data_IF_712711796788
#
_entry.id   IF_712711796788
#
_cell.length_a   1.000
_cell.length_b   1.000
_cell.length_c   1.000
_cell.angle_alpha   90.00
_cell.angle_beta   90.00
_cell.angle_gamma   90.00
#
_symmetry.space_group_name_H-M   'P 1'
#
loop_
_entity.id
_entity.type
_entity.pdbx_description
1 polymer ?
#
# COMPACT_ATOMS: atom_id res chain seq x y z
N UNK A 1 15.31 -4.87 35.16
CA UNK A 1 15.67 -4.83 33.49
C UNK A 1 15.71 -6.76 33.65
N UNK A 2 15.22 -7.60 34.24
CA UNK A 2 14.73 -8.89 34.14
C UNK A 2 13.28 -9.13 33.03
N UNK A 3 11.99 -8.12 33.01
CA UNK A 3 11.10 -8.33 32.80
C UNK A 3 10.80 -8.25 31.25
N UNK A 4 11.80 -7.55 30.99
CA UNK A 4 11.39 -7.04 28.96
C UNK A 4 12.45 -8.48 28.23
N UNK A 5 12.86 -9.44 28.88
CA UNK A 5 14.25 -10.63 28.20
C UNK A 5 12.60 -11.61 27.98
N UNK A 6 12.30 -11.78 28.85
CA UNK A 6 10.95 -13.02 28.92
C UNK A 6 9.71 -12.54 28.26
N UNK A 7 9.34 -11.45 28.33
CA UNK A 7 8.05 -11.29 26.69
C UNK A 7 9.13 -11.23 25.43
N UNK A 8 10.37 -10.60 25.07
CA UNK A 8 10.50 -11.15 24.32
C UNK A 8 10.59 -12.72 23.72
N UNK A 9 11.02 -13.78 24.72
CA UNK A 9 11.19 -15.34 24.37
C UNK A 9 9.76 -15.88 24.16
N UNK A 10 8.95 -14.99 24.86
CA UNK A 10 7.30 -15.59 24.91
C UNK A 10 7.06 -15.35 23.16
N UNK A 11 7.30 -14.07 22.61
CA UNK A 11 7.27 -13.60 21.27
C UNK A 11 7.56 -14.65 20.45
N UNK A 12 8.65 -14.74 20.42
CA UNK A 12 9.61 -15.06 19.51
C UNK A 12 9.26 -17.13 19.12
N UNK A 13 8.79 -17.32 20.47
CA UNK A 13 8.42 -19.09 20.58
C UNK A 13 6.88 -19.28 20.03
N UNK A 14 6.12 -17.98 19.62
CA UNK A 14 4.78 -17.86 19.61
C UNK A 14 4.87 -17.56 17.60
N UNK A 15 5.40 -16.72 17.63
CA UNK A 15 5.48 -16.37 15.96
C UNK A 15 6.20 -17.72 15.30
N UNK A 16 7.22 -18.54 15.89
CA UNK A 16 7.81 -19.77 15.21
C UNK A 16 6.25 -20.74 15.03
N UNK A 17 5.20 -20.76 16.44
CA UNK A 17 4.29 -21.88 16.20
C UNK A 17 3.40 -21.53 15.85
N UNK A 18 3.01 -20.06 15.07
CA UNK A 18 1.96 -19.62 13.91
C UNK A 18 2.69 -19.70 12.87
N UNK A 19 3.61 -19.77 12.72
CA UNK A 19 4.69 -19.87 11.30
C UNK A 19 4.30 -21.64 10.85
N UNK A 20 4.36 -22.45 11.96
CA UNK A 20 4.89 -23.88 11.83
C UNK A 20 3.05 -24.36 11.85
N UNK A 21 2.03 -23.61 12.17
CA UNK A 21 0.63 -23.76 11.62
C UNK A 21 0.02 -23.55 10.30
N UNK A 22 0.83 -22.62 9.42
CA UNK A 22 0.30 -22.27 8.35
C UNK A 22 1.06 -23.18 7.67
N UNK A 23 2.38 -23.32 7.79
CA UNK A 23 3.23 -24.44 6.82
C UNK A 23 2.58 -25.95 6.95
N UNK A 24 1.77 -26.28 7.61
CA UNK A 24 1.10 -27.70 6.78
C UNK A 24 -0.22 -27.57 6.21
N UNK A 25 -0.71 -26.67 5.65
CA UNK A 25 -1.73 -26.62 4.71
C UNK A 25 -1.44 -25.84 3.10
N UNK A 26 0.14 -25.42 2.57
CA UNK A 26 0.37 -25.03 1.15
C UNK A 26 0.71 -26.68 0.75
N UNK A 27 -0.16 -26.84 -0.34
CA UNK A 27 -0.04 -27.79 -1.20
C UNK A 27 0.87 -27.08 -2.31
N UNK A 28 2.26 -27.34 -2.39
CA UNK A 28 3.64 -27.09 -2.94
C UNK A 28 2.63 -27.41 -4.51
N UNK A 29 2.24 -26.41 -5.28
CA UNK A 29 2.00 -26.05 -6.87
C UNK A 29 3.68 -25.96 -7.43
N UNK A 30 4.10 -27.26 -7.76
CA UNK A 30 5.54 -26.40 -8.48
C UNK A 30 5.58 -25.50 -9.10
N UNK A 31 6.65 -24.52 -8.57
CA UNK A 31 6.60 -23.37 -9.62
C UNK A 31 7.22 -23.24 -10.31
N UNK A 32 6.87 -22.38 -11.47
CA UNK A 32 7.39 -22.09 -12.96
C UNK A 32 8.53 -21.41 -12.40
N UNK A 33 9.98 -22.05 -13.23
CA UNK A 33 11.48 -21.31 -13.12
C UNK A 33 11.55 -19.91 -13.49
N UNK A 34 10.73 -19.16 -12.93
CA UNK A 34 10.64 -17.82 -13.94
C UNK A 34 11.95 -16.85 -12.81
N UNK A 35 12.57 -16.45 -13.60
CA UNK A 35 13.89 -15.31 -13.24
C UNK A 35 13.10 -14.60 -11.95
N UNK A 36 13.58 -14.78 -10.51
CA UNK A 36 13.31 -14.17 -9.08
C UNK A 36 14.67 -12.78 -9.61
N UNK A 37 13.80 -11.59 -8.98
CA UNK A 37 14.82 -10.31 -8.56
C UNK A 37 14.76 -10.04 -7.16
N UNK A 38 15.81 -9.43 -6.88
CA UNK A 38 15.36 -9.00 -4.82
C UNK A 38 15.27 -7.44 -5.55
N UNK A 39 14.14 -6.81 -4.32
CA UNK A 39 13.67 -5.93 -4.54
C UNK A 39 14.14 -5.00 -3.34
N UNK A 40 14.76 -4.08 -3.44
CA UNK A 40 14.82 -3.25 -2.03
C UNK A 40 13.49 -2.34 -1.81
N UNK A 41 12.88 -2.48 -0.84
CA UNK A 41 11.96 -1.54 -0.70
C UNK A 41 12.32 0.03 0.54
N UNK A 42 13.39 -0.99 1.53
CA UNK A 42 14.16 0.10 2.40
C UNK A 42 15.63 -0.78 2.84
N UNK A 43 16.18 0.01 3.22
CA UNK A 43 17.35 -0.25 3.61
C UNK A 43 17.46 -1.97 4.24
N UNK A 44 17.19 -2.08 4.89
CA UNK A 44 16.72 -3.22 5.71
C UNK A 44 15.39 -4.60 5.43
N UNK A 45 15.21 -3.92 4.06
CA UNK A 45 13.88 -4.89 3.98
C UNK A 45 13.98 -4.97 2.60
N UNK A 46 14.04 -5.88 2.18
CA UNK A 46 14.20 -6.73 0.67
C UNK A 46 13.22 -7.93 0.31
N UNK A 47 12.81 -8.20 -0.77
CA UNK A 47 11.73 -9.24 -0.90
C UNK A 47 12.33 -9.98 -2.86
N UNK A 48 12.57 -11.44 -2.60
CA UNK A 48 12.78 -11.65 -3.47
C UNK A 48 11.61 -12.23 -4.63
N UNK A 49 11.71 -11.72 -5.52
CA UNK A 49 9.75 -11.71 -6.49
C UNK A 49 10.28 -11.96 -7.83
N UNK A 50 9.40 -12.84 -8.36
CA UNK A 50 9.58 -13.44 -9.86
C UNK A 50 9.59 -11.79 -10.97
N UNK A 51 10.39 -11.70 -11.61
CA UNK A 51 10.77 -10.43 -12.55
C UNK A 51 9.72 -10.56 -13.27
N UNK A 52 8.61 -11.13 -13.90
CA UNK A 52 7.27 -10.79 -14.66
C UNK A 52 6.23 -10.04 -13.10
N UNK A 53 6.23 -10.63 -12.57
CA UNK A 53 5.30 -9.94 -11.08
C UNK A 53 5.67 -8.58 -11.09
N UNK A 54 6.93 -8.77 -10.70
CA UNK A 54 7.92 -7.11 -10.18
C UNK A 54 7.30 -6.07 -11.62
N UNK A 55 7.59 -6.40 -13.04
CA UNK A 55 7.10 -5.79 -14.31
C UNK A 55 5.78 -5.28 -14.07
N UNK A 56 4.93 -6.10 -13.98
CA UNK A 56 3.23 -6.15 -13.64
C UNK A 56 3.00 -5.33 -13.10
N UNK A 57 3.53 -5.59 -11.93
CA UNK A 57 2.97 -4.43 -10.82
C UNK A 57 3.61 -2.95 -10.67
N UNK A 58 4.83 -2.62 -11.25
CA UNK A 58 5.74 -1.21 -11.41
C UNK A 58 4.71 -0.28 -12.52
N UNK A 59 3.65 -0.40 -12.60
CA UNK A 59 3.24 0.35 -13.90
C UNK A 59 3.37 1.78 -14.04
N UNK A 60 3.60 2.43 -12.76
CA UNK A 60 4.59 3.80 -12.75
C UNK A 60 6.08 3.90 -13.05
N UNK A 61 6.74 3.22 -13.79
CA UNK A 61 8.30 3.52 -13.96
C UNK A 61 8.22 4.53 -14.36
N UNK A 62 7.21 4.71 -15.81
CA UNK A 62 7.70 5.33 -17.03
C UNK A 62 6.67 7.11 -16.69
N UNK A 63 6.07 6.92 -15.30
CA UNK A 63 5.62 8.34 -15.11
C UNK A 63 6.74 9.20 -14.28
N UNK A 64 7.03 9.83 -15.68
CA UNK A 64 8.15 11.13 -15.17
C UNK A 64 7.86 11.83 -14.37
N UNK A 65 6.20 12.47 -14.44
CA UNK A 65 5.82 13.52 -13.19
C UNK A 65 6.13 12.99 -11.76
N UNK A 66 6.19 11.73 -11.46
CA UNK A 66 5.83 11.48 -10.16
C UNK A 66 7.07 11.02 -9.19
N UNK A 67 7.63 11.20 -7.98
CA UNK A 67 8.78 11.46 -7.66
C UNK A 67 8.87 10.18 -7.63
N UNK A 68 10.40 9.33 -6.80
CA UNK A 68 10.73 7.75 -6.47
C UNK A 68 9.51 6.74 -5.54
N UNK A 69 9.37 7.66 -4.56
CA UNK A 69 8.43 7.25 -3.39
C UNK A 69 6.93 7.25 -3.82
N UNK A 70 6.27 8.02 -4.95
CA UNK A 70 5.18 7.97 -5.02
C UNK A 70 5.33 6.55 -6.38
N UNK A 71 5.96 6.38 -6.97
CA UNK A 71 5.89 5.28 -7.73
C UNK A 71 6.05 3.92 -7.07
N UNK A 72 6.72 4.01 -5.68
CA UNK A 72 6.82 2.71 -4.92
C UNK A 72 5.97 2.52 -4.11
N UNK A 73 4.93 3.39 -3.89
CA UNK A 73 4.13 3.21 -3.16
C UNK A 73 2.70 2.15 -4.09
N UNK A 74 2.86 2.73 -6.00
CA UNK A 74 2.22 2.08 -6.43
C UNK A 74 2.06 0.88 -6.78
N UNK A 75 3.84 0.80 -7.07
CA UNK A 75 4.44 -0.91 -6.96
C UNK A 75 3.84 -1.97 -6.02
N UNK A 76 3.69 -1.03 -4.44
CA UNK A 76 3.27 -2.16 -3.50
C UNK A 76 2.10 -2.11 -3.66
N UNK A 77 0.94 -1.27 -3.15
CA UNK A 77 -0.45 -1.19 -3.40
C UNK A 77 -0.82 -2.38 -4.82
N UNK A 78 -0.23 -2.41 -5.75
CA UNK A 78 -0.35 -2.93 -6.89
C UNK A 78 0.25 -4.75 -6.61
N UNK A 79 1.25 -4.81 -6.02
CA UNK A 79 1.46 -5.94 -5.23
C UNK A 79 0.52 -6.52 -4.56
N UNK A 80 0.18 -6.16 -3.45
CA UNK A 80 -0.96 -6.67 -2.72
C UNK A 80 -1.97 -6.61 -3.36
N UNK A 81 -2.78 -6.23 -4.51
CA UNK A 81 -3.65 -6.93 -5.69
C UNK A 81 -3.38 -7.69 -6.44
N UNK A 82 -2.26 -7.88 -7.01
CA UNK A 82 -2.04 -8.77 -7.84
C UNK A 82 -1.63 -10.24 -7.43
N UNK A 83 -0.46 -9.96 -5.90
CA UNK A 83 -0.21 -11.36 -5.53
C UNK A 83 -0.54 -11.32 -3.74
N UNK A 84 -2.23 -11.13 -3.40
CA UNK A 84 -2.33 -10.88 -2.26
C UNK A 84 -1.65 -12.14 -0.88
N UNK A 85 -2.05 -12.57 -1.54
CA UNK A 85 -1.27 -13.69 -0.56
C UNK A 85 0.00 -13.91 -0.49
N UNK A 86 1.00 -13.70 -1.45
CA UNK A 86 2.67 -13.73 -1.67
C UNK A 86 2.70 -12.24 -0.93
N UNK A 87 2.23 -11.39 -0.76
CA UNK A 87 2.13 -9.68 -0.11
C UNK A 87 2.30 -9.99 1.55
N UNK A 88 0.95 -11.21 2.02
CA UNK A 88 0.60 -11.25 3.17
C UNK A 88 1.76 -12.16 3.53
N UNK A 89 2.57 -13.14 3.44
CA UNK A 89 3.30 -14.41 3.63
C UNK A 89 4.75 -13.27 3.63
N UNK A 90 5.18 -12.54 2.33
CA UNK A 90 6.34 -12.35 2.10
C UNK A 90 6.55 -11.18 2.58
N UNK A 91 5.46 -9.96 2.64
CA UNK A 91 5.32 -8.31 3.51
C UNK A 91 5.53 -8.41 4.66
N UNK A 92 3.76 -8.29 4.57
CA UNK A 92 3.11 -8.15 6.12
C UNK A 92 3.62 -9.10 6.79
N UNK A 93 4.31 -10.35 6.74
CA UNK A 93 4.81 -11.48 8.05
C UNK A 93 5.87 -10.99 8.08
N UNK A 94 6.73 -9.85 7.55
CA UNK A 94 8.42 -10.04 7.76
C UNK A 94 8.40 -8.52 7.94
N UNK A 95 7.78 -7.54 8.30
CA UNK A 95 7.50 -6.14 8.06
C UNK A 95 7.22 -5.91 9.57
N UNK A 96 8.99 -5.28 9.96
CA UNK A 96 9.04 -4.85 11.42
C UNK A 96 8.78 -3.59 11.90
N UNK A 97 8.23 -2.51 10.68
CA UNK A 97 8.57 -1.59 11.10
C UNK A 97 7.99 -0.59 11.92
N UNK A 98 6.88 -1.25 11.83
CA UNK A 98 5.56 -0.66 12.79
C UNK A 98 4.79 -1.46 13.24
N UNK A 99 4.40 -2.81 12.57
CA UNK A 99 3.87 -4.04 12.97
C UNK A 99 3.72 -4.02 14.45
N UNK A 100 5.30 -4.33 15.16
CA UNK A 100 5.25 -4.99 16.35
C UNK A 100 4.79 -3.58 17.19
N UNK A 101 4.50 -2.74 16.93
CA UNK A 101 3.94 -1.53 17.66
C UNK A 101 1.87 -1.33 17.58
N UNK A 102 1.48 -2.11 16.44
CA UNK A 102 0.39 -1.94 16.25
C UNK A 102 -0.43 -3.41 16.69
N UNK A 103 -2.07 -2.88 16.48
CA UNK A 103 -2.74 -3.32 17.13
C UNK A 103 -2.97 -5.05 16.40
N UNK A 104 -2.63 -5.80 17.40
CA UNK A 104 -2.86 -7.47 16.49
C UNK A 104 -3.78 -7.59 15.56
N UNK A 105 -4.67 -7.04 16.41
CA UNK A 105 -6.22 -7.38 15.48
C UNK A 105 -6.36 -6.96 14.21
N UNK A 106 -6.21 -6.05 14.27
CA UNK A 106 -5.64 -5.29 12.66
C UNK A 106 -4.84 -5.66 11.46
N UNK A 107 -3.87 -6.47 12.45
CA UNK A 107 -2.88 -7.08 11.38
C UNK A 107 -3.37 -8.59 11.32
N UNK A 108 -4.11 -9.21 12.09
CA UNK A 108 -4.87 -10.40 11.76
C UNK A 108 -5.95 -10.07 10.65
N UNK A 109 -6.51 -9.28 10.92
CA UNK A 109 -7.51 -8.68 10.16
C UNK A 109 -7.33 -8.80 8.79
N UNK A 110 -6.11 -8.12 8.32
CA UNK A 110 -5.59 -7.87 6.96
C UNK A 110 -4.99 -9.31 6.83
N UNK A 111 -4.08 -10.02 7.60
CA UNK A 111 -3.73 -11.12 6.94
C UNK A 111 -5.11 -11.83 6.15
N UNK A 112 -5.85 -12.18 6.77
CA UNK A 112 -7.12 -13.03 6.39
C UNK A 112 -7.74 -12.70 5.04
N UNK A 113 -7.74 -10.60 4.86
CA UNK A 113 -7.95 -10.13 3.81
C UNK A 113 -7.56 -10.56 2.66
N UNK A 114 -6.21 -10.62 2.93
CA UNK A 114 -5.47 -10.60 1.56
C UNK A 114 -5.31 -12.67 1.56
N UNK A 115 -5.67 -13.06 2.40
CA UNK A 115 -5.50 -14.93 1.72
C UNK A 115 -6.66 -15.29 1.31
N UNK A 116 -7.63 -14.16 1.41
CA UNK A 116 -9.50 -14.27 0.89
C UNK A 116 -9.12 -13.81 -0.41
N UNK A 117 -8.73 -12.48 -0.49
CA UNK A 117 -8.61 -11.52 -1.47
C UNK A 117 -8.44 -12.36 -2.93
N UNK A 118 -9.37 -12.40 -4.07
CA UNK A 118 -8.96 -12.62 -5.44
C UNK A 118 -7.89 -11.57 -6.11
N UNK A 119 -7.43 -12.57 -7.13
CA UNK A 119 -6.33 -11.40 -8.04
C UNK A 119 -7.19 -10.65 -8.41
N UNK A 120 -6.68 -9.10 -8.32
CA UNK A 120 -7.02 -7.90 -8.81
C UNK A 120 -6.62 -6.99 -10.24
N UNK A 121 -7.27 -6.72 -10.87
CA UNK A 121 -6.22 -5.87 -11.26
C UNK A 121 -5.46 -4.31 -11.20
N UNK A 122 -4.24 -4.12 -11.31
CA UNK A 122 -3.32 -3.26 -11.08
C UNK A 122 -3.99 -1.81 -11.61
N UNK A 123 -3.73 -0.84 -10.56
CA UNK A 123 -3.50 0.72 -10.71
C UNK A 123 -2.50 1.17 -11.87
N UNK A 124 -3.64 1.97 -12.52
CA UNK A 124 -2.27 1.97 -13.58
C UNK A 124 -2.09 3.68 -13.03
N UNK A 125 -1.21 4.55 -13.30
CA UNK A 125 -0.67 6.05 -13.14
C UNK A 125 -1.80 6.87 -14.10
N UNK A 126 -2.50 7.96 -13.16
CA UNK A 126 -3.28 9.09 -14.05
C UNK A 126 -2.34 10.59 -13.57
N UNK A 127 -1.96 10.99 -14.68
CA UNK A 127 -1.09 12.44 -14.29
C UNK A 127 -2.85 13.54 -14.04
N UNK A 128 -3.84 12.96 -14.35
CA UNK A 128 -4.94 14.32 -13.44
C UNK A 128 -5.45 13.52 -12.41
N UNK A 129 -5.54 12.44 -11.57
CA UNK A 129 -5.19 11.72 -10.25
C UNK A 129 -4.17 12.72 -9.54
N UNK A 130 -2.51 12.74 -10.23
CA UNK A 130 -1.55 13.33 -9.82
C UNK A 130 -1.60 14.59 -9.58
N UNK A 131 -2.20 15.82 -10.31
CA UNK A 131 -2.21 16.83 -10.30
C UNK A 131 -3.32 17.18 -8.92
N UNK A 132 -4.51 15.96 -8.69
CA UNK A 132 -5.53 16.35 -7.81
C UNK A 132 -4.62 15.89 -6.72
N UNK A 133 -3.91 15.10 -6.41
CA UNK A 133 -3.15 14.73 -5.22
C UNK A 133 -2.01 15.79 -4.90
N UNK A 134 -1.46 16.23 -6.05
CA UNK A 134 -0.43 17.02 -5.86
C UNK A 134 -0.94 18.69 -5.10
N UNK A 135 -2.10 18.49 -5.76
CA UNK A 135 -2.49 20.25 -5.20
C UNK A 135 -3.13 20.30 -3.72
N UNK A 136 -3.66 19.28 -3.59
CA UNK A 136 -4.04 18.74 -1.81
C UNK A 136 -3.08 18.49 -0.94
N UNK A 137 -2.08 17.91 -1.53
CA UNK A 137 -0.87 17.57 -0.75
C UNK A 137 0.19 18.78 -0.15
N UNK A 138 0.22 19.65 -1.67
CA UNK A 138 0.56 21.01 -1.25
C UNK A 138 0.39 22.30 -0.22
N UNK A 139 -1.05 21.89 -0.41
CA UNK A 139 -2.12 22.94 -0.01
C UNK A 139 -2.27 22.60 1.38
N UNK A 140 -2.96 21.65 1.64
CA UNK A 140 -2.61 20.58 2.66
C UNK A 140 -1.46 20.98 3.94
N UNK A 141 -0.26 20.78 3.33
CA UNK A 141 1.00 20.83 3.86
C UNK A 141 1.24 22.31 4.35
N UNK A 142 1.13 23.08 3.49
CA UNK A 142 1.82 24.40 3.60
C UNK A 142 0.27 24.77 5.15
N UNK A 143 -0.62 24.75 4.86
CA UNK A 143 -1.79 24.88 5.54
C UNK A 143 -2.14 24.04 7.27
N UNK A 144 -1.07 23.12 7.47
CA UNK A 144 -1.38 22.14 7.82
C UNK A 144 -2.60 21.39 8.68
N UNK A 145 -3.45 21.32 7.39
CA UNK A 145 -4.39 20.98 7.76
C UNK A 145 -4.70 19.58 7.41
N UNK A 146 -5.20 18.98 7.67
CA UNK A 146 -5.93 17.07 7.79
C UNK A 146 -7.12 16.85 6.94
N UNK A 147 -7.27 15.98 6.44
CA UNK A 147 -8.37 15.40 5.69
C UNK A 147 -8.39 15.10 4.05
N UNK A 148 -9.45 15.57 4.18
CA UNK A 148 -10.42 15.34 2.84
C UNK A 148 -10.91 16.34 1.50
N UNK A 149 -10.72 17.51 2.01
CA UNK A 149 -11.46 18.69 1.92
C UNK A 149 -11.24 18.92 0.27
N UNK A 150 -12.76 19.32 -0.43
CA UNK A 150 -12.71 19.70 -1.31
C UNK A 150 -11.91 18.63 -2.83
N UNK A 151 -11.75 17.35 -2.31
CA UNK A 151 -11.60 16.27 -3.46
C UNK A 151 -12.65 15.96 -4.93
N UNK A 152 -14.03 16.44 -4.53
CA UNK A 152 -14.55 16.08 -5.30
C UNK A 152 -14.24 17.46 -6.83
N UNK A 153 -14.00 18.62 -6.08
CA UNK A 153 -14.02 19.96 -6.74
C UNK A 153 -12.12 19.82 -7.29
N UNK A 154 -11.26 19.04 -6.61
CA UNK A 154 -9.82 19.11 -6.93
C UNK A 154 -9.64 18.10 -8.30
N UNK A 155 -10.88 17.05 -8.22
CA UNK A 155 -10.92 15.84 -9.37
C UNK A 155 -11.69 16.62 -10.32
N UNK A 156 -12.32 17.59 -10.26
CA UNK A 156 -12.96 18.10 -11.57
C UNK A 156 -12.00 18.82 -12.06
N UNK A 157 -11.04 19.56 -11.57
CA UNK A 157 -10.04 20.31 -12.26
C UNK A 157 -9.26 19.87 -13.03
N UNK A 158 -9.14 18.36 -12.86
CA UNK A 158 -8.07 17.63 -13.38
C UNK A 158 -8.27 16.35 -14.43
N UNK A 159 -9.47 15.88 -13.77
CA UNK A 159 -10.55 15.11 -14.81
C UNK A 159 -11.43 15.16 -14.79
N UNK A 160 -12.23 14.54 -16.36
CA UNK A 160 -13.33 14.54 -16.51
C UNK A 160 -14.17 13.53 -15.25
N UNK A 161 -14.81 14.33 -14.47
CA UNK A 161 -14.92 13.23 -13.16
C UNK A 161 -16.76 12.98 -13.41
N UNK A 162 -16.85 11.43 -14.08
CA UNK A 162 -17.41 10.49 -13.99
C UNK A 162 -16.94 9.27 -13.23
N UNK A 163 -17.65 8.99 -12.46
CA UNK A 163 -17.53 7.03 -11.68
C UNK A 163 -16.96 7.08 -10.61
N UNK A 164 -16.72 6.31 -9.84
CA UNK A 164 -15.92 6.18 -8.86
C UNK A 164 -14.97 6.88 -8.68
N UNK A 165 -14.68 7.49 -7.26
CA UNK A 165 -13.31 8.11 -6.58
C UNK A 165 -13.20 7.82 -5.48
N UNK A 166 -11.79 7.97 -4.99
CA UNK A 166 -11.63 7.90 -3.33
C UNK A 166 -10.45 8.26 -3.19
N UNK A 167 -9.94 8.29 -2.08
CA UNK A 167 -8.75 9.18 -1.30
C UNK A 167 -8.46 8.29 -0.24
N UNK A 168 -6.80 8.39 0.06
CA UNK A 168 -6.18 8.05 0.97
C UNK A 168 -5.15 9.12 1.29
N UNK A 169 -4.98 9.35 2.59
CA UNK A 169 -4.09 10.80 3.27
C UNK A 169 -3.19 9.93 4.65
N UNK A 170 -1.74 10.25 3.94
CA UNK A 170 -0.80 9.52 5.28
C UNK A 170 0.20 10.76 5.60
N UNK A 171 -0.16 10.89 6.92
CA UNK A 171 0.82 11.96 7.62
C UNK A 171 2.35 11.46 7.95
N UNK A 172 3.29 11.93 7.88
CA UNK A 172 4.41 11.89 8.64
C UNK A 172 5.79 11.63 7.38
N UNK A 173 7.14 11.38 8.06
CA UNK A 173 8.30 11.13 7.45
C UNK A 173 8.80 10.05 6.53
N UNK A 174 7.86 9.02 6.47
CA UNK A 174 7.57 7.49 5.99
C UNK A 174 8.00 7.42 4.80
N UNK A 175 8.79 6.13 4.54
CA UNK A 175 9.17 5.27 3.25
C UNK A 175 7.62 4.79 2.26
N UNK A 176 7.88 4.66 1.11
CA UNK A 176 6.41 3.85 0.89
C UNK A 176 6.02 2.88 1.46
N UNK A 177 6.76 2.09 1.90
CA UNK A 177 6.68 0.66 2.30
C UNK A 177 5.64 1.28 3.38
N UNK A 178 6.53 1.57 4.58
CA UNK A 178 5.92 2.16 5.86
C UNK A 178 4.38 3.01 5.21
N UNK A 179 4.32 3.45 4.62
CA UNK A 179 2.72 4.33 3.97
C UNK A 179 1.66 3.34 3.77
N UNK A 180 2.26 2.29 2.97
CA UNK A 180 1.17 1.22 2.16
C UNK A 180 1.03 0.21 3.40
N UNK A 181 1.96 0.01 4.54
CA UNK A 181 1.48 -1.04 5.60
C UNK A 181 1.28 -0.22 6.27
N UNK A 182 0.69 1.06 6.63
CA UNK A 182 -0.30 1.95 7.63
C UNK A 182 -1.31 1.90 7.03
N UNK A 183 -1.42 2.30 6.09
CA UNK A 183 -2.68 2.77 5.32
C UNK A 183 -3.63 1.00 5.09
N UNK A 184 -3.21 -0.52 4.92
CA UNK A 184 -3.35 -1.09 4.92
C UNK A 184 -3.42 -1.38 6.14
N UNK A 185 -3.06 -1.67 6.85
CA UNK A 185 -3.27 -2.10 8.70
C UNK A 185 -4.51 -1.48 9.36
N UNK A 186 -4.29 -0.17 8.55
CA UNK A 186 -5.51 1.25 9.36
C UNK A 186 -6.02 1.08 10.34
N UNK A 187 -5.35 0.69 11.31
CA UNK A 187 -5.08 0.84 12.94
C UNK A 187 -6.21 2.10 13.13
N UNK A 188 -6.69 2.13 13.97
CA UNK A 188 -7.88 3.31 14.90
C UNK A 188 -8.39 3.92 13.56
N UNK A 189 -8.82 3.66 12.30
CA UNK A 189 -9.85 3.81 11.67
C UNK A 189 -10.83 2.74 11.42
N UNK A 190 -12.16 3.68 12.03
CA UNK A 190 -13.00 2.58 11.96
C UNK A 190 -13.73 1.91 10.32
N UNK A 191 -13.96 0.75 10.10
CA UNK A 191 -13.93 0.32 8.79
C UNK A 191 -12.75 -0.02 8.16
N UNK A 192 -11.63 0.40 8.27
CA UNK A 192 -10.35 0.07 7.52
C UNK A 192 -10.50 0.95 6.29
N UNK A 193 -11.44 2.04 5.86
CA UNK A 193 -11.25 2.54 4.57
C UNK A 193 -10.53 2.75 3.87
N UNK A 194 -9.16 2.94 4.43
CA UNK A 194 -7.63 3.11 3.11
C UNK A 194 -7.70 1.73 2.40
N UNK A 195 -7.54 0.42 3.54
CA UNK A 195 -7.47 -0.51 2.93
C UNK A 195 -8.35 -0.98 2.07
N UNK A 196 -9.47 -0.50 2.04
CA UNK A 196 -10.58 -0.79 1.47
C UNK A 196 -10.61 0.07 -0.36
N UNK A 197 -10.21 1.64 -0.29
CA UNK A 197 -9.40 1.90 -1.36
C UNK A 197 -8.76 1.13 -2.11
N UNK A 198 -7.73 0.52 -1.09
CA UNK A 198 -6.23 -0.03 -2.07
C UNK A 198 -6.74 -1.03 -2.41
N UNK A 199 -7.54 -2.00 -2.10
CA UNK A 199 -8.07 -3.54 -2.22
C UNK A 199 -9.96 -3.13 -2.70
N UNK A 200 -9.80 -2.26 -3.40
CA UNK A 200 -11.18 -2.03 -4.34
C UNK A 200 -11.33 -2.14 -5.94
N UNK A 201 -11.85 -3.32 -6.10
CA UNK A 201 -11.80 -3.54 -7.77
C UNK A 201 -12.72 -2.56 -8.41
N UNK A 202 -13.28 -1.82 -7.93
CA UNK A 202 -13.58 -0.28 -8.30
C UNK A 202 -12.84 0.61 -9.20
N UNK A 203 -11.27 0.19 -8.35
CA UNK A 203 -10.37 1.27 -8.62
C UNK A 203 -9.86 0.71 -10.02
N UNK A 204 -8.87 1.28 -10.99
CA UNK A 204 -8.29 1.53 -11.75
C UNK A 204 -7.24 2.18 -12.54
N UNK A 205 -7.22 3.39 -12.13
CA UNK A 205 -6.20 4.55 -11.73
C UNK A 205 -6.14 5.04 -10.47
N UNK A 206 -4.99 5.61 -10.22
CA UNK A 206 -4.60 6.35 -9.30
C UNK A 206 -3.15 6.91 -9.97
N UNK A 207 -3.27 8.35 -8.54
CA UNK A 207 -2.38 9.47 -8.33
C UNK A 207 -1.89 9.59 -7.22
N UNK A 208 -0.62 9.79 -7.08
CA UNK A 208 0.50 9.64 -5.80
C UNK A 208 1.54 10.76 -5.47
N UNK A 209 0.83 11.96 -4.44
CA UNK A 209 1.84 13.01 -4.38
C UNK A 209 2.46 13.04 -3.10
N UNK A 210 3.95 13.09 -2.58
CA UNK A 210 4.40 13.36 -1.48
C UNK A 210 4.82 14.63 -1.59
N UNK A 211 4.56 15.56 -0.50
CA UNK A 211 5.00 16.87 0.18
C UNK A 211 5.37 16.71 1.08
N UNK A 212 5.90 18.29 1.41
CA UNK A 212 5.80 18.73 3.25
C UNK A 212 4.63 18.97 3.38
N UNK A 213 4.72 18.95 4.83
CA UNK A 213 3.54 19.34 5.41
C UNK A 213 4.34 19.89 7.15
N UNK A 214 3.94 20.83 7.61
CA UNK A 214 4.38 21.71 8.53
C UNK A 214 4.73 21.16 9.84
N UNK A 215 3.60 20.72 10.54
CA UNK A 215 3.31 19.48 11.27
C UNK A 215 4.14 18.20 11.60
N UNK A 216 3.48 17.48 10.00
CA UNK A 216 3.95 16.24 10.58
C UNK A 216 5.48 16.01 9.21
N UNK A 217 5.87 17.20 9.29
CA UNK A 217 6.97 17.03 8.17
C UNK A 217 6.98 16.96 6.48
N UNK A 218 5.58 15.67 6.61
CA UNK A 218 5.58 15.13 5.26
C UNK A 218 3.96 15.09 4.59
N UNK A 219 3.68 14.86 3.92
CA UNK A 219 2.09 14.35 3.81
C UNK A 219 2.07 13.61 2.49
N UNK A 220 1.50 12.52 2.24
CA UNK A 220 1.22 11.75 0.91
C UNK A 220 -0.14 11.59 0.72
N UNK A 221 -0.70 11.92 -0.48
CA UNK A 221 -1.89 11.46 -0.73
C UNK A 221 -2.31 10.98 -1.96
N UNK A 222 -3.02 10.12 -2.15
CA UNK A 222 -3.26 9.31 -3.08
C UNK A 222 -5.18 9.26 -3.49
N UNK A 223 -5.24 9.56 -4.67
CA UNK A 223 -6.36 9.68 -5.47
C UNK A 223 -6.69 8.59 -6.05
N UNK A 224 -7.80 8.04 -6.20
CA UNK A 224 -8.50 7.25 -7.20
C UNK A 224 -9.39 6.82 -7.58
N UNK A 225 -9.27 6.25 -8.90
CA UNK A 225 -10.82 6.90 -10.04
C UNK A 225 -10.78 5.32 -10.42
N UNK A 226 -11.87 4.72 -10.91
CA UNK A 226 -12.36 3.90 -12.06
C UNK A 226 -11.99 3.86 -13.03
N UNK A 227 -12.14 3.09 -13.79
CA UNK A 227 -12.10 2.90 -15.38
C UNK A 227 -12.52 4.24 -15.91
N UNK A 228 -12.18 4.77 -17.17
CA UNK A 228 -12.23 5.56 -17.67
C UNK A 228 -12.89 5.27 -19.16
N UNK A 229 -13.32 5.95 -20.42
CA UNK A 229 -13.72 5.32 -21.30
C UNK A 229 -12.53 5.41 -22.48
N UNK A 230 -11.57 5.60 -21.84
CA UNK A 230 -10.28 5.14 -22.82
C UNK A 230 -9.38 3.98 -21.90
N UNK A 231 -9.73 3.51 -21.15
CA UNK A 231 -9.58 2.08 -20.87
C UNK A 231 -10.92 0.84 -21.18
N UNK A 232 -11.44 1.27 -21.84
CA UNK A 232 -12.78 0.30 -22.10
C UNK A 232 -12.01 -0.30 -23.78
N UNK A 233 -10.72 0.34 -24.39
CA UNK A 233 -10.13 -0.21 -25.46
C UNK A 233 -8.84 -0.36 -24.97
#
# INVERSE_FOLDING_TARGET
MKKSIFLSIIYFSYFSVFSQKINSKSKVVRGSDNPKTTVHFKDNFSVRMDKSLYKKCNTARFSFYMGKQAKRTILLMNLSRVAPVFFADSILIKYDGTVKQKNRRYIESLYRDLKELEVMQVLKPSIGLWLSAFSHALISGITSYEGHRGLKLRLRLFLNLNGTYGENCDYGPRNALDIVMDLLIDEGIPGVGHRENILSEKFYRVGVSKKWHFQYRRNTVMDFSGKKFLDLF
#
